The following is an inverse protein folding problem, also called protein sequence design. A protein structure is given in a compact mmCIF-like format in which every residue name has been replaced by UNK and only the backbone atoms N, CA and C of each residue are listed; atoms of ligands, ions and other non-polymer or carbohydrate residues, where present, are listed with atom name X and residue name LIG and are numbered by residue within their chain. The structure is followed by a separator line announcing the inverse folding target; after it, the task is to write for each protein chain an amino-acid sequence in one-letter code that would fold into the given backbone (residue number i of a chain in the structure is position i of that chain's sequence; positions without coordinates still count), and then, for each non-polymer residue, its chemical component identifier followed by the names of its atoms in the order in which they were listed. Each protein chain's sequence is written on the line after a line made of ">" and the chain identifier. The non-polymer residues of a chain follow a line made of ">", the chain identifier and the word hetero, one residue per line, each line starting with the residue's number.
data_IF_713983233341
#
_entry.id   IF_713983233341
#
_cell.length_a   1.000
_cell.length_b   1.000
_cell.length_c   1.000
_cell.angle_alpha   90.00
_cell.angle_beta   90.00
_cell.angle_gamma   90.00
#
_symmetry.space_group_name_H-M   'P 1'
#
loop_
_entity.id
_entity.type
_entity.pdbx_description
1 polymer ?
#
# COMPACT_ATOMS: atom_id res chain seq x y z
N UNK A 1 -13.64 -32.74 -43.40
CA UNK A 1 -14.83 -32.92 -42.81
C UNK A 1 -15.04 -32.17 -41.55
N UNK A 2 -15.58 -31.05 -41.33
CA UNK A 2 -15.43 -30.14 -39.98
C UNK A 2 -15.93 -30.92 -38.66
N UNK A 3 -15.44 -31.37 -37.61
CA UNK A 3 -15.55 -32.30 -36.46
C UNK A 3 -15.71 -31.38 -35.12
N UNK A 4 -16.85 -30.30 -35.13
CA UNK A 4 -16.60 -29.20 -33.91
C UNK A 4 -16.97 -29.90 -32.99
N UNK A 5 -16.61 -30.38 -31.24
CA UNK A 5 -17.04 -30.63 -30.22
C UNK A 5 -16.17 -30.22 -29.42
N UNK A 6 -16.00 -29.13 -29.07
CA UNK A 6 -15.54 -28.19 -27.67
C UNK A 6 -16.82 -28.17 -26.73
N UNK A 7 -17.51 -28.92 -26.21
CA UNK A 7 -18.37 -28.58 -25.66
C UNK A 7 -18.18 -28.07 -24.30
N UNK A 8 -19.07 -26.89 -24.02
CA UNK A 8 -19.46 -26.41 -23.28
C UNK A 8 -19.35 -26.66 -22.19
N UNK A 9 -18.49 -26.38 -21.34
CA UNK A 9 -18.49 -26.39 -19.80
C UNK A 9 -17.93 -24.97 -18.50
N UNK A 10 -18.90 -24.73 -18.16
CA UNK A 10 -19.84 -23.57 -17.70
C UNK A 10 -19.57 -24.17 -15.93
N UNK A 11 -18.32 -24.91 -15.66
CA UNK A 11 -18.43 -24.32 -14.01
C UNK A 11 -17.33 -23.32 -13.43
N UNK A 12 -18.14 -21.65 -13.36
CA UNK A 12 -17.34 -20.41 -12.29
C UNK A 12 -17.10 -21.22 -10.92
N UNK A 13 -15.31 -21.08 -10.73
CA UNK A 13 -14.98 -21.55 -9.86
C UNK A 13 -14.52 -20.21 -9.03
N UNK A 14 -15.25 -19.03 -8.56
CA UNK A 14 -14.63 -18.35 -7.59
C UNK A 14 -14.85 -18.60 -6.34
N UNK A 15 -13.43 -19.06 -6.33
CA UNK A 15 -12.64 -19.27 -4.70
C UNK A 15 -13.13 -18.02 -4.23
N UNK A 16 -14.16 -17.87 -3.04
CA UNK A 16 -14.41 -16.63 -2.37
C UNK A 16 -13.26 -16.51 -1.30
N UNK A 17 -11.38 -16.20 -1.74
CA UNK A 17 -11.00 -15.57 -0.70
C UNK A 17 -11.53 -14.50 0.53
N UNK A 18 -11.35 -14.78 1.92
CA UNK A 18 -12.09 -14.10 2.45
C UNK A 18 -11.29 -12.83 3.21
N UNK A 19 -11.39 -12.04 1.88
CA UNK A 19 -10.41 -10.61 2.45
C UNK A 19 -10.86 -9.04 1.65
N UNK A 20 -12.12 -9.37 1.41
CA UNK A 20 -12.46 -8.29 0.94
C UNK A 20 -14.00 -7.54 1.18
N UNK A 21 -13.61 -7.69 2.71
CA UNK A 21 -14.49 -7.26 3.85
C UNK A 21 -14.00 -6.10 4.83
N UNK A 22 -13.58 -5.46 4.31
CA UNK A 22 -12.79 -4.01 5.68
C UNK A 22 -12.45 -3.13 4.62
N UNK A 23 -13.35 -2.60 4.11
CA UNK A 23 -13.34 -0.85 4.03
C UNK A 23 -15.28 -0.59 4.04
N UNK A 24 -15.25 -0.24 4.83
CA UNK A 24 -16.36 1.12 5.34
C UNK A 24 -17.66 0.87 5.23
N UNK A 25 -18.59 0.82 5.88
CA UNK A 25 -19.44 1.21 6.29
C UNK A 25 -20.37 2.68 5.91
N UNK A 26 -21.08 2.24 4.47
CA UNK A 26 -22.20 3.39 3.62
C UNK A 26 -22.37 4.60 4.32
N UNK A 27 -22.83 5.51 3.30
CA UNK A 27 -23.92 5.41 1.76
C UNK A 27 -23.16 6.21 0.86
N UNK A 28 -23.94 6.60 0.09
CA UNK A 28 -23.90 6.89 -1.32
C UNK A 28 -23.04 7.70 -2.02
N UNK A 29 -21.78 7.03 -2.95
CA UNK A 29 -21.31 7.03 -4.24
C UNK A 29 -21.00 6.13 -5.21
N UNK A 30 -22.21 5.97 -6.14
CA UNK A 30 -21.92 4.78 -7.14
C UNK A 30 -20.85 5.44 -7.90
N UNK A 31 -19.54 5.03 -8.02
CA UNK A 31 -18.91 4.38 -8.54
C UNK A 31 -17.67 3.84 -8.17
N UNK A 32 -17.22 2.68 -8.12
CA UNK A 32 -16.13 2.03 -8.27
C UNK A 32 -15.06 2.85 -9.14
N UNK A 33 -13.86 3.76 -8.46
CA UNK A 33 -12.82 4.06 -9.30
C UNK A 33 -11.91 2.88 -9.44
N UNK A 34 -11.37 2.20 -9.96
CA UNK A 34 -10.08 1.37 -10.38
C UNK A 34 -8.85 1.66 -10.95
N UNK A 35 -8.19 2.86 -9.86
CA UNK A 35 -6.80 3.24 -10.18
C UNK A 35 -6.34 2.79 -11.22
N UNK A 36 -5.91 2.86 -12.31
CA UNK A 36 -4.87 1.77 -12.85
C UNK A 36 -3.50 2.28 -12.54
N UNK A 37 -2.22 1.41 -13.25
CA UNK A 37 -1.17 1.98 -12.55
C UNK A 37 -0.74 3.35 -12.58
N UNK A 38 -0.55 4.25 -13.69
CA UNK A 38 -0.08 5.75 -13.56
C UNK A 38 -0.86 6.30 -13.00
N UNK A 39 -2.54 5.41 -12.97
CA UNK A 39 -3.07 7.03 -11.79
C UNK A 39 -2.92 6.56 -10.75
N UNK A 40 -2.61 5.49 -10.48
CA UNK A 40 -1.91 5.63 -8.72
C UNK A 40 -1.24 6.31 -8.37
N UNK A 41 -0.17 6.36 -9.14
CA UNK A 41 0.99 7.51 -8.80
C UNK A 41 0.40 8.61 -8.77
N UNK A 42 0.12 9.52 -9.85
CA UNK A 42 -0.36 10.77 -10.13
C UNK A 42 -1.58 10.46 -9.19
N UNK A 43 -2.44 10.32 -8.59
CA UNK A 43 -3.48 10.06 -7.18
C UNK A 43 -2.54 10.60 -6.01
N UNK A 44 -1.53 9.73 -5.63
CA UNK A 44 -0.65 9.57 -4.65
C UNK A 44 -0.08 10.97 -4.30
N UNK A 45 0.52 11.38 -5.32
CA UNK A 45 1.48 12.93 -5.79
C UNK A 45 0.43 13.72 -4.70
N UNK A 46 -0.72 14.26 -5.97
CA UNK A 46 -1.55 15.41 -5.72
C UNK A 46 -2.22 15.01 -3.98
N UNK A 47 -2.35 14.02 -3.24
CA UNK A 47 -2.59 14.18 -1.94
C UNK A 47 -2.05 14.69 -1.50
N UNK A 48 -0.30 14.16 -1.49
CA UNK A 48 0.68 14.66 -0.28
C UNK A 48 0.91 15.82 -1.14
N UNK A 49 0.65 16.94 -2.31
CA UNK A 49 0.90 18.08 -2.39
C UNK A 49 -0.11 18.49 -1.60
N UNK A 50 -1.20 18.54 -1.64
CA UNK A 50 -2.32 18.98 -0.81
C UNK A 50 -2.13 18.90 0.55
N UNK A 51 -1.70 17.67 1.29
CA UNK A 51 -0.94 17.76 2.59
C UNK A 51 -0.19 18.45 2.99
N UNK A 52 0.81 18.68 1.74
CA UNK A 52 1.71 19.88 2.34
C UNK A 52 1.30 21.29 2.51
N UNK A 53 0.57 21.54 1.60
CA UNK A 53 -0.02 22.74 1.32
C UNK A 53 -0.95 23.32 2.59
N UNK A 54 -1.68 22.47 3.30
CA UNK A 54 -2.64 22.40 4.42
C UNK A 54 -1.71 22.50 5.43
N UNK A 55 -0.46 21.96 5.70
CA UNK A 55 0.69 21.83 6.53
C UNK A 55 -0.42 20.91 7.81
N UNK A 56 -0.96 19.74 7.31
CA UNK A 56 -0.85 18.56 8.32
C UNK A 56 0.35 18.32 8.84
N UNK A 57 0.29 17.80 9.91
CA UNK A 57 1.34 16.77 10.62
C UNK A 57 1.61 15.29 9.71
N UNK A 58 0.62 14.95 9.13
CA UNK A 58 1.09 13.92 8.10
C UNK A 58 1.90 14.69 7.42
N UNK A 59 1.28 15.37 6.53
CA UNK A 59 1.96 16.19 5.02
C UNK A 59 3.70 16.45 5.95
N UNK A 60 3.87 17.32 6.94
CA UNK A 60 4.82 17.54 7.20
C UNK A 60 6.17 16.21 7.07
N UNK A 61 5.63 15.29 7.89
CA UNK A 61 6.03 14.06 7.85
C UNK A 61 6.75 13.41 6.70
N UNK A 62 5.51 13.57 5.76
CA UNK A 62 5.91 13.22 4.43
C UNK A 62 7.15 14.04 3.88
N UNK A 63 7.33 15.37 3.80
CA UNK A 63 8.27 15.97 3.66
C UNK A 63 9.09 15.79 4.20
N UNK A 64 9.62 15.93 5.59
CA UNK A 64 10.87 15.14 6.20
C UNK A 64 11.02 14.04 6.25
N UNK A 65 10.38 12.83 4.91
CA UNK A 65 10.73 11.44 5.29
C UNK A 65 10.57 10.68 5.82
N UNK A 66 9.95 11.15 7.08
CA UNK A 66 9.60 10.48 8.59
C UNK A 66 8.37 9.34 8.15
N UNK A 67 8.33 8.58 9.45
CA UNK A 67 7.15 7.39 9.35
C UNK A 67 5.94 8.59 10.01
N UNK A 68 4.95 7.90 9.27
CA UNK A 68 3.91 8.99 9.61
C UNK A 68 2.83 8.22 10.45
N UNK A 69 2.57 7.04 10.64
CA UNK A 69 1.34 5.96 11.83
C UNK A 69 1.76 6.44 12.87
N UNK A 70 2.68 7.51 13.65
CA UNK A 70 3.14 7.35 14.89
C UNK A 70 3.94 6.55 15.54
N UNK A 71 4.75 5.86 14.43
CA UNK A 71 5.54 4.78 15.61
C UNK A 71 6.92 5.51 16.10
N UNK A 72 7.15 4.92 16.67
CA UNK A 72 8.51 5.31 17.66
C UNK A 72 9.74 5.85 16.65
N UNK A 73 10.37 6.54 16.71
CA UNK A 73 11.84 7.07 15.78
C UNK A 73 13.02 6.77 16.75
N UNK A 74 13.25 6.47 18.00
CA UNK A 74 14.26 6.59 18.57
C UNK A 74 14.98 5.56 18.50
N UNK A 75 14.58 3.72 18.59
CA UNK A 75 15.37 2.91 18.28
C UNK A 75 14.96 1.62 16.73
N UNK A 76 13.78 2.49 16.05
CA UNK A 76 13.20 1.90 14.86
C UNK A 76 13.73 2.54 13.57
N UNK A 77 14.03 2.15 12.28
CA UNK A 77 13.85 2.74 11.22
C UNK A 77 15.32 3.28 11.05
N UNK A 78 16.27 2.68 11.69
CA UNK A 78 17.60 3.62 11.56
C UNK A 78 18.04 2.47 10.11
N UNK A 79 18.50 3.58 9.57
CA UNK A 79 19.37 2.51 8.37
C UNK A 79 20.58 3.01 8.30
N UNK A 80 21.89 2.12 8.27
CA UNK A 80 23.11 2.61 8.49
C UNK A 80 23.67 1.44 9.11
N UNK A 81 25.19 1.65 9.32
CA UNK A 81 25.86 0.46 10.06
C UNK A 81 25.65 0.48 11.61
N UNK A 82 25.31 -0.79 11.95
CA UNK A 82 24.80 -0.72 13.66
C UNK A 82 26.46 -1.37 14.26
N UNK A 83 26.64 0.29 15.07
CA UNK A 83 27.71 0.22 15.72
C UNK A 83 27.39 -1.22 17.31
N UNK A 84 27.36 -2.72 16.49
CA UNK A 84 27.30 -3.43 17.74
C UNK A 84 28.85 -3.56 18.44
N UNK A 85 29.04 -3.90 19.97
CA UNK A 85 30.01 -4.09 20.60
C UNK A 85 31.05 -4.74 19.98
N UNK A 86 31.87 -4.07 19.95
CA UNK A 86 33.33 -4.69 19.39
C UNK A 86 33.84 -5.28 20.61
N UNK A 87 34.04 -7.12 19.76
CA UNK A 87 34.28 -8.24 21.00
C UNK A 87 35.72 -7.93 20.58
N UNK A 88 36.64 -7.89 21.44
CA UNK A 88 38.18 -8.17 21.36
C UNK A 88 38.54 -9.56 20.62
N UNK A 89 39.34 -9.20 19.38
CA UNK A 89 39.71 -10.72 19.06
C UNK A 89 40.40 -11.30 20.15
N UNK A 90 40.05 -12.44 20.52
CA UNK A 90 41.44 -13.25 21.76
C UNK A 90 42.60 -13.38 20.57
N UNK A 91 43.34 -13.62 20.87
CA UNK A 91 45.04 -13.47 20.56
C UNK A 91 45.15 -15.42 20.85
#
# INVERSE_FOLDING_TARGET
>A
MRGTKYSRISKEEVVPDRSYLYLDSLPLFTHFFQLLSTAVDNKLREDLERLKKIRLHRGLRHYWGLRVRGQHTKTTGRKGRTVGVSKKKGG
#
